data_IF_702584728684
#
_entry.id   IF_702584728684
#
_cell.length_a   1.000
_cell.length_b   1.000
_cell.length_c   1.000
_cell.angle_alpha   90.00
_cell.angle_beta   90.00
_cell.angle_gamma   90.00
#
_symmetry.space_group_name_H-M   'P 1'
#
loop_
_entity.id
_entity.type
_entity.pdbx_description
1 polymer ?
#
# COMPACT_ATOMS: atom_id res chain seq x y z
N UNK A 1 -16.38 17.50 -33.33
CA UNK A 1 -15.83 17.07 -32.32
C UNK A 1 -14.75 17.98 -31.33
N UNK A 2 -15.05 18.31 -30.59
CA UNK A 2 -14.23 19.37 -30.12
C UNK A 2 -13.19 18.34 -28.92
N UNK A 3 -12.25 18.36 -28.70
CA UNK A 3 -11.08 17.90 -28.33
C UNK A 3 -10.35 18.31 -27.86
N UNK A 4 -10.93 19.68 -27.36
CA UNK A 4 -10.14 20.43 -26.38
C UNK A 4 -10.84 20.99 -24.91
N UNK A 5 -11.43 19.81 -24.04
CA UNK A 5 -11.94 20.06 -23.01
C UNK A 5 -11.21 20.59 -22.23
N UNK A 6 -10.44 21.83 -21.92
CA UNK A 6 -9.44 22.17 -20.58
C UNK A 6 -9.89 21.11 -19.37
N UNK A 7 -8.24 20.49 -19.07
CA UNK A 7 -8.69 19.69 -17.61
C UNK A 7 -9.40 20.11 -16.26
N UNK A 8 -10.18 19.98 -15.84
CA UNK A 8 -10.86 20.12 -14.73
C UNK A 8 -9.82 20.98 -13.37
N UNK A 9 -9.75 21.82 -12.85
CA UNK A 9 -8.84 22.40 -11.61
C UNK A 9 -9.23 21.25 -10.74
N UNK A 10 -7.92 21.06 -10.39
CA UNK A 10 -7.73 19.61 -9.48
C UNK A 10 -8.34 20.78 -8.04
N UNK A 11 -8.81 20.01 -7.79
CA UNK A 11 -9.56 20.47 -6.34
C UNK A 11 -8.96 19.62 -4.90
N UNK A 12 -7.85 20.68 -5.00
CA UNK A 12 -6.25 20.33 -3.98
C UNK A 12 -7.00 20.57 -2.30
N UNK A 13 -7.72 21.54 -1.91
CA UNK A 13 -8.69 21.48 -0.91
C UNK A 13 -9.76 20.34 -0.40
N UNK A 14 -9.98 20.13 -1.56
CA UNK A 14 -11.07 18.85 -1.31
C UNK A 14 -10.50 17.72 -0.86
N UNK A 15 -9.04 16.79 -1.68
CA UNK A 15 -8.49 16.19 -1.91
C UNK A 15 -8.05 16.20 -0.57
N UNK A 16 -7.35 16.84 -0.05
CA UNK A 16 -6.59 17.05 1.27
C UNK A 16 -7.33 16.82 2.29
N UNK A 17 -9.05 17.61 2.48
CA UNK A 17 -9.78 17.38 3.19
C UNK A 17 -10.06 15.96 3.65
N UNK A 18 -10.25 15.11 2.92
CA UNK A 18 -10.78 13.71 2.53
C UNK A 18 -9.99 12.84 3.93
N UNK A 19 -11.16 12.40 4.12
CA UNK A 19 -10.84 10.89 4.78
C UNK A 19 -10.61 9.99 4.46
N UNK A 20 -11.62 9.61 3.30
CA UNK A 20 -10.88 8.42 2.44
C UNK A 20 -9.59 8.21 1.86
N UNK A 21 -9.04 9.73 1.67
CA UNK A 21 -7.84 9.79 1.15
C UNK A 21 -6.63 9.47 2.23
N UNK A 22 -6.84 10.08 3.40
CA UNK A 22 -5.79 10.03 4.26
C UNK A 22 -6.02 8.66 4.67
N UNK A 23 -6.93 7.80 4.74
CA UNK A 23 -7.01 6.16 5.08
C UNK A 23 -6.05 5.82 3.85
N UNK A 24 -5.65 6.23 2.66
CA UNK A 24 -5.28 5.63 1.69
C UNK A 24 -3.76 5.66 2.11
N UNK A 25 -3.57 7.01 2.53
CA UNK A 25 -2.03 7.41 2.71
C UNK A 25 -1.29 6.67 3.58
N UNK A 26 -2.20 6.27 4.80
CA UNK A 26 -1.50 6.09 5.78
C UNK A 26 -1.46 4.43 5.31
N UNK A 27 -2.22 3.33 4.64
CA UNK A 27 -1.66 2.27 4.43
C UNK A 27 -0.78 2.73 3.51
N UNK A 28 -0.98 3.61 2.70
CA UNK A 28 0.65 3.44 1.88
C UNK A 28 2.04 3.56 2.47
N UNK A 29 1.70 4.10 3.51
CA UNK A 29 2.92 4.44 4.40
C UNK A 29 2.99 3.15 5.14
N UNK A 30 2.28 2.25 5.49
CA UNK A 30 2.30 1.16 6.38
C UNK A 30 2.86 0.30 5.23
N UNK A 31 2.04 0.05 3.93
CA UNK A 31 2.59 -0.72 3.37
C UNK A 31 4.22 -0.67 2.93
N UNK A 32 4.52 0.74 2.44
CA UNK A 32 6.04 0.99 1.93
C UNK A 32 7.12 0.57 3.02
N UNK A 33 6.55 0.91 4.36
CA UNK A 33 7.33 0.57 5.48
C UNK A 33 7.71 -1.19 5.18
N UNK A 34 6.72 -1.75 5.45
CA UNK A 34 7.00 -3.03 5.44
C UNK A 34 7.77 -3.59 4.17
N UNK A 35 7.36 -2.95 3.11
CA UNK A 35 8.11 -3.90 1.97
C UNK A 35 9.61 -2.96 1.58
N UNK A 36 9.76 -1.34 2.35
CA UNK A 36 11.13 -1.90 2.31
C UNK A 36 12.27 -2.50 3.05
N UNK A 37 11.30 -2.40 4.50
CA UNK A 37 12.22 -3.42 5.47
C UNK A 37 12.36 -4.98 4.76
N UNK A 38 11.57 -5.01 4.16
CA UNK A 38 11.93 -6.48 3.99
C UNK A 38 12.82 -6.21 2.63
N UNK A 39 12.63 -5.47 2.03
CA UNK A 39 13.68 -5.49 0.75
C UNK A 39 14.79 -4.13 0.98
N UNK A 40 15.68 -4.60 2.16
CA UNK A 40 16.25 -3.66 2.57
C UNK A 40 17.26 -4.32 3.91
N UNK A 41 16.13 -4.66 5.12
CA UNK A 41 16.83 -5.72 5.94
C UNK A 41 17.12 -7.22 5.91
N UNK A 42 15.93 -7.67 5.07
CA UNK A 42 15.81 -9.28 5.35
C UNK A 42 17.13 -9.59 4.41
N UNK A 43 18.11 -9.00 3.59
CA UNK A 43 19.14 -9.41 3.40
C UNK A 43 20.02 -9.54 4.40
N UNK A 44 19.92 -8.70 5.47
CA UNK A 44 20.70 -8.42 6.51
C UNK A 44 21.11 -9.24 7.26
N UNK A 45 19.44 -9.42 7.74
CA UNK A 45 18.92 -10.34 8.77
C UNK A 45 19.67 -11.78 8.01
N UNK A 46 19.33 -12.71 7.09
CA UNK A 46 20.03 -13.47 6.55
C UNK A 46 21.49 -14.00 7.04
N UNK A 47 21.95 -12.85 6.37
CA UNK A 47 23.19 -12.83 6.42
C UNK A 47 24.22 -13.03 8.07
N UNK A 48 23.97 -11.72 8.78
CA UNK A 48 24.07 -11.59 10.11
C UNK A 48 23.35 -12.53 11.59
N UNK A 49 22.16 -12.86 11.51
CA UNK A 49 21.39 -14.07 11.75
C UNK A 49 21.78 -15.31 11.25
N UNK A 50 21.03 -15.96 9.90
CA UNK A 50 21.03 -16.84 9.41
C UNK A 50 22.11 -17.37 9.25
N UNK A 51 22.93 -16.33 8.88
CA UNK A 51 24.60 -16.93 8.27
C UNK A 51 24.46 -17.47 6.80
N UNK A 52 23.26 -17.01 6.21
CA UNK A 52 23.12 -17.21 4.71
C UNK A 52 23.01 -16.08 3.87
N UNK A 53 23.38 -16.58 2.72
CA UNK A 53 23.86 -15.32 2.06
C UNK A 53 22.96 -15.58 0.99
N UNK A 54 21.98 -14.89 0.97
CA UNK A 54 20.87 -15.66 -0.23
C UNK A 54 21.63 -14.38 -1.33
N UNK A 55 22.21 -13.05 -0.97
CA UNK A 55 22.90 -12.05 -1.80
C UNK A 55 23.67 -13.27 -2.68
N UNK A 56 24.09 -14.16 -2.90
CA UNK A 56 25.11 -14.75 -3.66
C UNK A 56 23.95 -15.44 -4.37
N UNK A 57 22.74 -16.18 -4.36
CA UNK A 57 22.12 -16.76 -4.66
C UNK A 57 20.48 -16.28 -5.36
N UNK A 58 20.92 -15.68 -6.66
CA UNK A 58 20.23 -14.66 -7.17
C UNK A 58 18.98 -15.44 -7.61
N UNK A 59 18.36 -17.08 -7.72
CA UNK A 59 17.75 -18.01 -7.28
C UNK A 59 16.59 -17.28 -5.81
N UNK A 60 17.00 -17.55 -4.76
CA UNK A 60 16.48 -17.54 -3.66
C UNK A 60 16.40 -15.93 -3.30
N UNK A 61 17.07 -15.07 -4.19
CA UNK A 61 16.37 -13.56 -4.00
C UNK A 61 15.50 -12.99 -4.32
N UNK A 62 15.42 -14.17 -6.20
CA UNK A 62 14.28 -13.52 -6.84
C UNK A 62 12.55 -14.08 -6.26
N UNK A 63 12.92 -15.30 -5.97
CA UNK A 63 11.68 -16.10 -5.35
C UNK A 63 10.88 -15.31 -4.36
N UNK A 64 10.92 -14.22 -3.85
CA UNK A 64 9.62 -13.26 -2.79
C UNK A 64 9.10 -12.29 -3.90
N UNK A 65 9.94 -12.12 -4.50
CA UNK A 65 9.18 -11.22 -5.83
C UNK A 65 8.32 -12.12 -6.66
N UNK A 66 9.01 -13.14 -7.17
CA UNK A 66 8.06 -13.74 -8.10
C UNK A 66 6.93 -14.32 -7.28
N UNK A 67 6.92 -14.58 -6.00
CA UNK A 67 5.91 -15.06 -5.43
C UNK A 67 5.25 -13.47 -5.52
N UNK A 68 5.17 -12.82 -5.43
CA UNK A 68 3.69 -11.79 -4.78
C UNK A 68 4.05 -11.23 -6.41
N UNK A 69 4.60 -11.33 -7.75
CA UNK A 69 3.90 -11.42 -8.91
C UNK A 69 2.71 -11.90 -9.03
N UNK A 70 3.39 -13.46 -8.85
CA UNK A 70 1.86 -14.55 -8.88
C UNK A 70 0.47 -14.18 -8.19
N UNK A 71 1.37 -13.85 -6.82
CA UNK A 71 -0.23 -13.88 -5.95
C UNK A 71 -0.74 -12.58 -6.32
N UNK A 72 -0.16 -11.54 -7.16
CA UNK A 72 -0.79 -10.28 -7.05
C UNK A 72 -1.38 -10.69 -8.08
N UNK A 73 -1.50 -11.44 -8.93
CA UNK A 73 -2.08 -11.96 -10.32
C UNK A 73 -3.52 -12.81 -10.05
N UNK A 74 -3.19 -14.00 -9.20
CA UNK A 74 -4.39 -14.53 -8.55
C UNK A 74 -5.05 -13.60 -7.64
N UNK A 75 -4.52 -12.55 -6.93
CA UNK A 75 -5.63 -12.11 -5.96
C UNK A 75 -6.14 -10.89 -6.72
N UNK A 76 -6.49 -10.13 -8.01
CA UNK A 76 -6.60 -10.00 -8.68
C UNK A 76 -7.85 -10.28 -9.22
N UNK A 77 -7.76 -11.38 -10.15
CA UNK A 77 -8.62 -12.66 -10.33
C UNK A 77 -9.84 -12.75 -9.30
N UNK A 78 -9.31 -13.24 -7.95
CA UNK A 78 -9.91 -13.84 -7.04
C UNK A 78 -10.69 -12.40 -6.55
N UNK A 79 -10.26 -10.85 -6.22
CA UNK A 79 -11.08 -9.77 -6.00
C UNK A 79 -12.05 -9.34 -7.18
N UNK A 80 -11.89 -9.81 -8.26
CA UNK A 80 -12.65 -9.31 -9.57
C UNK A 80 -14.06 -10.08 -9.50
N UNK A 81 -13.79 -11.49 -8.96
CA UNK A 81 -14.78 -12.68 -9.15
C UNK A 81 -15.11 -12.36 -8.17
N UNK A 82 -15.53 -12.17 -6.71
CA UNK A 82 -15.97 -11.87 -5.80
C UNK A 82 -17.00 -10.56 -5.84
N UNK A 83 -16.48 -9.36 -6.91
CA UNK A 83 -17.17 -8.33 -7.26
C UNK A 83 -18.17 -8.69 -8.28
N UNK A 84 -18.08 -9.75 -9.34
CA UNK A 84 -18.80 -9.95 -10.16
C UNK A 84 -20.06 -10.80 -9.50
N UNK A 85 -19.52 -11.90 -8.93
CA UNK A 85 -20.34 -12.75 -7.76
C UNK A 85 -21.11 -11.86 -7.33
N UNK A 86 -21.20 -10.56 -6.87
CA UNK A 86 -21.97 -10.21 -5.82
C UNK A 86 -21.65 -10.63 -4.26
N UNK A 87 -20.58 -11.75 -3.77
CA UNK A 87 -20.16 -12.04 -3.06
C UNK A 87 -19.82 -11.01 -1.52
N UNK A 88 -19.35 -9.90 -1.94
CA UNK A 88 -18.55 -9.27 -1.53
C UNK A 88 -18.87 -7.25 -2.11
N UNK A 89 -19.33 -6.30 -1.03
CA UNK A 89 -19.20 -4.81 -1.99
C UNK A 89 -17.90 -5.04 -2.29
N UNK A 90 -17.50 -3.97 -3.08
CA UNK A 90 -16.19 -3.22 -3.47
C UNK A 90 -15.38 -2.61 -2.30
N UNK A 91 -16.11 -1.78 -1.44
CA UNK A 91 -15.63 -1.73 -0.51
C UNK A 91 -14.99 -2.52 0.68
N UNK A 92 -15.86 -3.86 0.77
CA UNK A 92 -15.40 -4.65 1.85
C UNK A 92 -14.63 -6.21 0.91
N UNK A 93 -14.25 -5.94 -0.67
CA UNK A 93 -12.99 -6.53 -1.44
C UNK A 93 -11.86 -5.45 -0.56
N UNK A 94 -11.90 -4.58 -1.19
CA UNK A 94 -10.66 -3.66 -1.19
C UNK A 94 -10.54 -3.40 0.55
N UNK A 95 -11.05 -3.85 1.52
CA UNK A 95 -10.55 -3.87 2.90
C UNK A 95 -9.87 -5.35 3.33
N UNK A 96 -10.79 -5.91 2.51
CA UNK A 96 -10.35 -7.45 3.05
C UNK A 96 -8.82 -8.01 2.22
N UNK A 97 -8.84 -7.64 0.98
CA UNK A 97 -7.55 -7.67 0.18
C UNK A 97 -6.46 -7.42 1.18
N UNK A 98 -6.94 -5.85 1.52
CA UNK A 98 -5.36 -4.85 1.98
C UNK A 98 -5.43 -5.44 3.42
N UNK A 99 -6.56 -6.03 4.22
CA UNK A 99 -6.21 -6.36 5.66
C UNK A 99 -5.20 -7.70 5.39
N UNK A 100 -5.53 -8.42 4.45
CA UNK A 100 -4.91 -10.10 4.12
C UNK A 100 -3.92 -9.51 3.49
N UNK A 101 -3.22 -8.74 2.99
CA UNK A 101 -1.63 -8.00 2.49
C UNK A 101 -1.13 -8.00 3.32
N UNK A 102 -1.66 -6.83 4.91
CA UNK A 102 -0.98 -6.21 5.75
C UNK A 102 -0.75 -7.43 6.97
N UNK A 103 -1.41 -8.24 6.96
CA UNK A 103 -2.09 -8.94 8.16
C UNK A 103 -0.76 -10.16 8.05
N UNK A 104 -0.56 -10.78 7.00
CA UNK A 104 -0.04 -12.04 6.07
C UNK A 104 1.38 -11.34 5.92
N UNK A 105 1.69 -10.34 5.42
CA UNK A 105 3.27 -9.76 5.92
C UNK A 105 3.39 -9.46 7.10
N UNK A 106 3.00 -9.27 8.19
CA UNK A 106 3.31 -8.53 9.58
C UNK A 106 3.40 -9.52 10.33
N UNK A 107 2.48 -10.72 10.23
CA UNK A 107 2.70 -12.19 10.94
C UNK A 107 4.02 -12.89 10.19
N UNK A 108 3.97 -13.09 9.16
CA UNK A 108 4.73 -13.65 8.10
C UNK A 108 6.52 -13.36 8.95
N UNK A 109 6.80 -11.66 8.80
CA UNK A 109 7.83 -11.35 9.34
C UNK A 109 8.07 -11.76 10.96
N UNK A 110 7.32 -11.66 11.39
CA UNK A 110 6.71 -11.83 13.04
C UNK A 110 7.01 -13.40 13.16
N UNK A 111 7.00 -14.24 12.76
CA UNK A 111 7.03 -15.58 12.62
C UNK A 111 8.35 -16.33 12.40
N UNK A 112 9.36 -15.16 11.61
CA UNK A 112 10.62 -15.58 10.53
C UNK A 112 11.79 -15.01 11.62
N UNK A 113 10.93 -14.15 12.55
CA UNK A 113 11.99 -14.14 13.70
C UNK A 113 12.13 -14.92 14.94
N UNK A 114 11.09 -16.11 15.01
CA UNK A 114 10.89 -17.05 16.07
C UNK A 114 11.35 -18.27 15.44
N UNK A 115 11.52 -18.68 14.34
CA UNK A 115 12.13 -19.52 13.18
C UNK A 115 13.35 -20.24 13.67
N UNK A 116 13.84 -19.60 14.60
CA UNK A 116 15.00 -19.99 15.60
C UNK A 116 16.64 -20.08 14.58
N UNK A 117 16.95 -21.40 14.40
CA UNK A 117 17.99 -21.81 13.83
C UNK A 117 17.41 -22.21 12.13
N UNK A 118 16.32 -22.69 11.98
CA UNK A 118 15.80 -23.29 10.63
C UNK A 118 15.91 -22.12 9.99
N UNK A 119 17.02 -21.97 9.30
CA UNK A 119 16.66 -21.13 7.75
C UNK A 119 15.82 -21.16 6.82
N UNK A 120 15.68 -22.40 6.58
CA UNK A 120 14.80 -22.82 5.12
C UNK A 120 13.41 -22.22 5.72
N UNK A 121 12.93 -22.94 7.47
CA UNK A 121 11.72 -22.59 7.49
C UNK A 121 11.26 -20.46 7.77
N UNK A 122 12.88 -19.71 8.09
CA UNK A 122 12.50 -18.39 8.14
C UNK A 122 12.54 -17.96 6.66
N UNK A 123 12.74 -18.42 5.56
CA UNK A 123 12.92 -18.18 4.49
C UNK A 123 11.67 -18.33 3.80
N UNK A 124 10.88 -19.23 3.88
CA UNK A 124 9.57 -19.81 3.53
C UNK A 124 8.59 -18.68 4.35
N UNK A 125 8.68 -18.40 5.28
CA UNK A 125 7.75 -17.74 5.83
C UNK A 125 8.21 -15.80 5.44
N UNK A 126 9.19 -15.29 5.03
CA UNK A 126 9.24 -14.73 4.75
C UNK A 126 8.89 -13.93 3.15
N UNK A 127 8.79 -15.34 2.59
CA UNK A 127 8.63 -15.31 0.89
C UNK A 127 7.38 -15.25 1.21
N UNK A 128 6.14 -15.91 2.02
CA UNK A 128 4.79 -16.08 2.25
C UNK A 128 4.81 -14.75 2.86
N UNK A 129 5.28 -14.39 3.54
CA UNK A 129 4.86 -12.30 3.78
C UNK A 129 4.86 -11.65 2.55
N UNK A 130 5.77 -11.71 1.96
CA UNK A 130 5.71 -10.46 0.66
C UNK A 130 5.10 -11.38 -0.32
N UNK A 131 4.94 -12.26 -0.68
CA UNK A 131 3.76 -13.02 -0.91
C UNK A 131 2.37 -12.57 -1.18
N UNK A 132 2.11 -12.66 0.69
CA UNK A 132 0.94 -12.09 0.94
C UNK A 132 0.86 -10.16 0.57
N UNK A 133 1.74 -9.54 0.19
CA UNK A 133 1.58 -7.81 0.22
C UNK A 133 1.15 -7.99 -1.40
N UNK A 134 1.66 -9.13 -2.54
CA UNK A 134 0.52 -9.05 -3.46
C UNK A 134 -0.81 -8.94 -3.49
N UNK A 135 -1.68 -8.73 -2.58
CA UNK A 135 -3.26 -8.85 -2.39
C UNK A 135 -3.14 -6.74 -1.96
N UNK A 136 -2.14 -6.32 -1.78
CA UNK A 136 -2.46 -4.81 -1.62
C UNK A 136 -2.80 -4.40 -3.20
N UNK A 137 -2.53 -4.94 -4.21
CA UNK A 137 -2.80 -4.47 -5.55
C UNK A 137 -4.05 -4.45 -5.59
N UNK A 138 -5.29 -5.65 -5.36
CA UNK A 138 -6.25 -5.55 -5.61
C UNK A 138 -6.90 -4.87 -4.48
N UNK A 139 -6.56 -4.49 -3.15
CA UNK A 139 -7.43 -3.59 -2.35
C UNK A 139 -6.94 -2.34 -2.07
N UNK A 140 -5.80 -1.88 -2.05
CA UNK A 140 -5.41 -0.54 -1.89
C UNK A 140 -5.36 0.56 -2.69
N UNK A 141 -4.68 -0.24 -3.61
CA UNK A 141 -3.94 0.41 -5.28
C UNK A 141 -5.12 0.78 -5.86
N UNK A 142 -6.41 -0.25 -5.92
CA UNK A 142 -7.52 0.24 -7.40
C UNK A 142 -8.43 0.93 -6.07
N UNK A 143 -8.06 0.85 -4.87
CA UNK A 143 -9.60 1.89 -4.13
C UNK A 143 -8.80 3.29 -4.41
N UNK A 144 -7.74 3.79 -4.39
CA UNK A 144 -7.34 5.26 -5.02
C UNK A 144 -7.95 5.68 -6.35
N UNK A 145 -8.17 4.58 -7.32
CA UNK A 145 -8.99 4.83 -8.32
C UNK A 145 -10.89 5.02 -8.04
N UNK A 146 -10.73 3.74 -7.06
CA UNK A 146 -12.85 4.31 -6.40
C UNK A 146 -12.95 5.74 -5.81
N UNK A 147 -11.76 6.18 -5.42
CA UNK A 147 -12.27 7.56 -4.97
C UNK A 147 -12.17 8.70 -5.77
N UNK A 148 -11.79 8.62 -7.13
CA UNK A 148 -12.26 10.10 -8.28
C UNK A 148 -11.78 9.06 -9.78
N UNK A 149 -13.09 9.57 -10.30
CA UNK A 149 -12.80 9.43 -12.00
C UNK A 149 -12.06 10.49 -12.73
N UNK A 150 -11.98 11.79 -12.06
CA UNK A 150 -11.27 13.01 -13.08
C UNK A 150 -10.28 13.24 -12.60
N UNK A 151 -9.42 12.44 -11.64
CA UNK A 151 -8.56 12.84 -10.87
C UNK A 151 -7.64 12.05 -10.01
N UNK A 152 -7.92 11.15 -10.81
CA UNK A 152 -6.89 9.10 -10.56
C UNK A 152 -5.42 9.09 -10.21
N UNK A 153 -4.84 10.03 -11.42
CA UNK A 153 -3.79 9.66 -11.35
C UNK A 153 -2.95 10.82 -10.18
N UNK A 154 -4.04 12.27 -9.85
CA UNK A 154 -3.72 12.85 -9.09
C UNK A 154 -3.87 12.71 -7.09
N UNK A 155 -4.59 11.70 -7.15
CA UNK A 155 -4.87 10.88 -5.68
C UNK A 155 -4.08 9.88 -5.58
N UNK A 156 -3.59 9.25 -6.82
CA UNK A 156 -2.62 8.32 -6.73
C UNK A 156 -1.02 8.53 -6.47
N UNK A 157 -0.84 9.70 -7.27
CA UNK A 157 0.38 10.70 -6.88
C UNK A 157 0.64 10.75 -5.46
N UNK A 158 -0.01 10.96 -5.06
CA UNK A 158 -0.28 12.38 -3.80
C UNK A 158 0.11 10.94 -2.51
N UNK A 159 -0.68 9.62 -2.81
CA UNK A 159 -0.74 8.24 -1.77
C UNK A 159 0.43 7.94 -2.01
N UNK A 160 1.16 8.17 -3.21
CA UNK A 160 2.45 8.10 -3.55
C UNK A 160 4.14 8.34 -3.35
N UNK A 161 3.51 9.66 -3.09
CA UNK A 161 4.39 10.72 -2.76
C UNK A 161 5.00 11.01 -1.01
N UNK A 162 3.41 10.68 -0.39
CA UNK A 162 3.64 10.56 0.87
C UNK A 162 4.40 9.04 1.56
N UNK A 163 3.78 7.84 0.59
CA UNK A 163 4.49 7.08 1.01
C UNK A 163 5.62 6.93 0.87
N UNK A 164 6.26 7.38 0.10
CA UNK A 164 7.63 7.12 -0.53
C UNK A 164 8.80 7.70 0.82
N UNK A 165 7.88 8.80 1.38
CA UNK A 165 8.52 9.06 3.01
C UNK A 165 8.93 8.14 3.88
N UNK A 166 7.91 6.83 3.59
CA UNK A 166 8.21 5.78 5.11
C UNK A 166 9.64 4.98 4.51
N UNK A 167 9.91 4.92 2.73
CA UNK A 167 10.73 4.38 2.64
C UNK A 167 12.54 4.96 2.95
N UNK A 168 12.45 6.39 3.12
CA UNK A 168 13.49 7.33 3.64
C UNK A 168 13.49 6.84 5.65
N UNK A 169 12.59 6.95 5.97
CA UNK A 169 12.56 6.58 7.64
C UNK A 169 12.71 5.10 8.02
N UNK A 170 12.11 4.86 7.41
CA UNK A 170 12.25 2.88 7.77
C UNK A 170 13.39 2.53 8.13
N UNK A 171 14.79 2.92 7.24
CA UNK A 171 15.56 2.20 7.26
C UNK A 171 16.53 2.72 8.14
N UNK A 172 16.45 4.21 7.94
CA UNK A 172 17.48 5.16 9.44
C UNK A 172 16.57 4.42 11.10
N UNK A 173 15.28 4.41 11.31
CA UNK A 173 14.98 3.81 12.34
C UNK A 173 15.14 2.64 12.38
N UNK A 174 15.40 1.84 11.96
CA UNK A 174 15.77 0.00 11.67
C UNK A 174 17.15 -0.03 12.24
N UNK A 175 18.39 1.05 11.65
CA UNK A 175 19.94 1.15 12.00
C UNK A 175 19.96 1.78 13.15
N UNK A 176 18.88 2.86 13.86
CA UNK A 176 19.07 3.04 15.16
C UNK A 176 18.83 1.84 16.06
N UNK A 177 17.75 0.73 15.65
CA UNK A 177 17.62 -0.08 16.68
C UNK A 177 18.34 -1.39 16.42
N UNK A 178 18.79 -1.75 15.79
CA UNK A 178 19.90 -2.62 15.44
C UNK A 178 21.39 -2.34 15.15
N UNK A 179 22.30 -1.31 16.37
CA UNK A 179 23.23 -1.09 16.30
C UNK A 179 24.24 -2.35 16.40
N UNK A 180 23.79 -3.34 17.28
CA UNK A 180 24.88 -4.95 17.46
C UNK A 180 24.31 -5.76 16.41
N UNK A 181 23.35 -5.81 15.70
CA UNK A 181 22.99 -7.13 15.17
C UNK A 181 21.94 -7.99 15.28
N UNK A 182 22.01 -8.01 16.55
CA UNK A 182 21.55 -8.74 17.32
C UNK A 182 20.24 -9.71 17.37
N UNK A 183 19.81 -10.53 17.92
CA UNK A 183 18.27 -11.59 17.49
C UNK A 183 17.54 -10.80 18.20
N UNK A 184 17.64 -10.19 19.45
CA UNK A 184 17.13 -9.30 19.91
C UNK A 184 16.50 -7.91 19.49
N UNK A 185 17.65 -7.44 18.95
CA UNK A 185 17.15 -6.10 18.04
C UNK A 185 16.54 -6.38 17.20
N UNK A 186 16.76 -7.48 16.25
CA UNK A 186 15.96 -7.68 14.86
C UNK A 186 14.46 -8.08 15.47
N UNK A 187 14.08 -8.79 16.42
CA UNK A 187 13.00 -9.32 16.70
C UNK A 187 12.42 -7.56 17.37
N UNK A 188 12.94 -6.96 17.95
CA UNK A 188 12.27 -5.71 18.69
C UNK A 188 11.77 -4.77 17.05
N UNK A 189 12.80 -4.90 16.41
CA UNK A 189 12.18 -4.11 14.56
C UNK A 189 11.32 -4.86 14.15
N UNK A 190 11.28 -6.25 14.22
CA UNK A 190 10.02 -6.84 13.32
C UNK A 190 8.77 -6.82 13.97
N UNK A 191 8.51 -6.40 15.55
CA UNK A 191 7.82 -5.92 16.10
C UNK A 191 7.23 -4.23 16.16
N UNK A 192 7.93 -3.78 15.50
CA UNK A 192 8.09 -2.15 15.10
C UNK A 192 7.14 -2.49 13.92
N UNK A 193 7.89 -3.19 12.93
CA UNK A 193 7.06 -3.35 11.67
C UNK A 193 5.52 -3.64 12.10
N UNK A 194 5.60 -5.14 12.49
CA UNK A 194 3.94 -5.63 12.90
C UNK A 194 3.23 -4.55 13.56
N UNK A 195 3.68 -3.63 14.52
CA UNK A 195 2.54 -2.17 14.62
C UNK A 195 2.34 -1.34 13.73
N UNK A 196 3.06 -0.82 12.86
CA UNK A 196 3.29 -0.13 12.15
C UNK A 196 2.15 -0.51 11.23
N UNK A 197 2.19 -2.02 10.69
CA UNK A 197 1.51 -2.58 9.41
C UNK A 197 0.20 -2.87 10.24
N UNK A 198 0.04 -3.43 11.40
CA UNK A 198 -1.37 -3.43 11.97
C UNK A 198 -2.27 -2.11 12.04
N UNK A 199 -1.45 -1.19 12.40
CA UNK A 199 -2.10 0.11 13.09
C UNK A 199 -2.56 0.69 11.70
N UNK A 200 -1.91 0.84 10.68
CA UNK A 200 -1.92 1.57 9.52
C UNK A 200 -3.21 0.54 8.32
N UNK A 201 -3.39 -0.61 8.77
CA UNK A 201 -4.25 -1.54 8.09
C UNK A 201 -6.12 -1.06 9.30
N UNK A 202 -5.63 -0.46 10.60
CA UNK A 202 -6.80 -0.67 11.35
C UNK A 202 -7.54 0.72 10.94
N UNK A 203 -6.54 1.80 10.79
CA UNK A 203 -7.46 2.72 10.57
C UNK A 203 -7.81 2.76 9.04
N UNK A 204 -6.87 2.41 8.03
CA UNK A 204 -7.41 2.23 6.76
C UNK A 204 -9.27 1.22 6.42
N UNK A 205 -9.19 0.22 7.65
CA UNK A 205 -10.46 -0.30 6.91
C UNK A 205 -11.43 0.89 7.96
N UNK A 206 -11.26 1.58 9.01
CA UNK A 206 -12.18 2.46 9.26
C UNK A 206 -12.51 3.22 8.50
N UNK A 207 -11.80 3.81 7.90
CA UNK A 207 -11.45 5.16 6.69
C UNK A 207 -11.94 5.15 5.53
N UNK A 208 -11.60 3.90 4.79
CA UNK A 208 -11.86 3.58 3.63
C UNK A 208 -13.00 3.71 3.01
N UNK A 209 -13.23 4.25 1.49
CA UNK A 209 -14.88 4.06 1.20
C UNK A 209 -14.57 3.39 -0.62
N UNK A 210 -14.98 2.84 -0.86
CA UNK A 210 -15.00 2.97 -2.58
C UNK A 210 -16.15 3.46 -3.39
N UNK A 211 -16.46 4.71 -3.20
CA UNK A 211 -17.12 5.38 -4.08
C UNK A 211 -16.78 6.85 -4.32
N UNK A 212 -17.39 7.52 -5.10
CA UNK A 212 -16.51 8.77 -5.98
C UNK A 212 -16.95 9.76 -4.91
N UNK A 213 -15.67 10.36 -4.61
CA UNK A 213 -15.76 11.57 -3.55
C UNK A 213 -16.47 13.04 -3.66
N UNK A 214 -17.08 13.88 -3.42
CA UNK A 214 -18.14 14.87 -3.90
C UNK A 214 -17.40 15.77 -4.18
N UNK A 215 -15.87 16.03 -3.77
CA UNK A 215 -14.69 16.91 -4.52
C UNK A 215 -14.38 16.59 -6.27
N UNK A 216 -14.90 15.44 -6.68
CA UNK A 216 -14.43 15.05 -7.59
C UNK A 216 -15.00 15.65 -8.67
N UNK A 217 -16.49 16.71 -8.47
CA UNK A 217 -17.56 17.28 -9.18
C UNK A 217 -17.48 19.08 -9.28
N UNK A 218 -16.28 19.07 -8.21
CA UNK A 218 -16.34 20.65 -7.54
C UNK A 218 -16.20 21.55 -8.40
N UNK A 219 -15.69 20.95 -9.82
CA UNK A 219 -15.49 21.93 -10.98
C UNK A 219 -16.45 22.36 -12.22
N UNK A 220 -17.68 21.66 -11.41
CA UNK A 220 -19.01 21.98 -12.71
C UNK A 220 -19.59 23.38 -12.17
N UNK A 221 -19.48 23.35 -10.75
CA UNK A 221 -20.11 24.76 -10.41
C UNK A 221 -19.68 25.96 -10.78
N UNK A 222 -18.40 26.02 -10.66
CA UNK A 222 -17.79 27.08 -11.42
C UNK A 222 -17.31 27.34 -12.56
N UNK A 223 -17.76 26.41 -12.84
CA UNK A 223 -17.99 26.49 -14.59
C UNK A 223 -19.02 26.72 -15.52
N UNK A 224 -20.13 26.30 -14.67
CA UNK A 224 -21.82 26.35 -15.00
C UNK A 224 -21.64 28.15 -14.21
N UNK A 225 -21.13 28.73 -13.33
CA UNK A 225 -21.67 29.95 -13.41
C UNK A 225 -20.56 30.97 -13.99
N UNK A 226 -19.18 30.37 -14.63
CA UNK A 226 -18.69 30.87 -15.46
C UNK A 226 -18.94 31.26 -16.48
N UNK A 227 -19.69 30.43 -17.09
CA UNK A 227 -20.85 30.46 -18.64
C UNK A 227 -21.58 31.39 -17.95
N UNK A 228 -22.84 31.45 -16.88
CA UNK A 228 -23.92 31.99 -17.31
C UNK A 228 -23.00 33.45 -16.84
N UNK A 229 -21.93 33.59 -16.38
CA UNK A 229 -21.42 35.40 -16.11
C UNK A 229 -20.89 35.97 -17.54
N UNK A 230 -20.57 34.89 -18.60
CA UNK A 230 -19.76 35.06 -19.69
C UNK A 230 -21.23 35.28 -20.93
N UNK A 231 -22.29 34.66 -20.25
CA UNK A 231 -23.38 34.81 -21.40
C UNK A 231 -24.24 36.23 -20.87
N UNK A 232 -24.31 36.53 -19.52
CA UNK A 232 -24.61 37.77 -19.52
C UNK A 232 -23.91 39.17 -19.96
N UNK A 233 -22.49 39.17 -20.02
CA UNK A 233 -21.93 39.92 -20.43
C UNK A 233 -21.73 40.27 -21.73
N UNK A 234 -22.52 39.40 -22.77
CA UNK A 234 -22.62 39.19 -24.18
C UNK A 234 -23.24 40.18 -24.84
N UNK A 235 -24.36 41.01 -24.01
CA UNK A 235 -25.24 42.02 -24.46
C UNK A 235 -25.03 43.38 -24.48
#
# INVERSE_FOLDING_TARGET
MDCGGKRPRTPWRGILTSWPVWGLVVIQVGHDWGFFTMLTDLPKYMRSVLRYNIAQNGLLSSLPYLTMWVTSMAFGALADWCIVKDVLSVLNVRRVFTSIASLVCALGILAASYAGCDAAAAVALLVVGIGGMGAAYSGMRVNALDLSRRHPGTVMALVNGVGAISGLVSPLLIGLLTPHETMAEWRLTFWVVFAVLVVSNTVYVVLARAHVQPWDHAGDGDAEDRRRTASQTSY
#
